data_IF_074308536920
#
_entry.id   IF_074308536920
#
_cell.length_a   1.000
_cell.length_b   1.000
_cell.length_c   1.000
_cell.angle_alpha   90.00
_cell.angle_beta   90.00
_cell.angle_gamma   90.00
#
_symmetry.space_group_name_H-M   'P 1'
#
loop_
_entity.id
_entity.type
_entity.pdbx_description
1 polymer ?
#
# COMPACT_ATOMS: atom_id res chain seq x y z
N UNK A 1 -7.88 -2.82 -0.95
CA UNK A 1 -7.10 -1.92 -2.20
C UNK A 1 -6.26 -2.80 -3.10
N UNK A 2 -5.84 -3.37 -3.72
CA UNK A 2 -4.47 -4.23 -4.65
C UNK A 2 -3.20 -2.82 -5.58
N UNK A 3 -2.33 -3.37 -4.68
CA UNK A 3 -1.43 -2.22 -5.47
C UNK A 3 -0.45 -3.83 -6.11
N UNK A 4 -0.27 -3.11 -7.82
CA UNK A 4 0.63 -4.30 -8.38
C UNK A 4 1.96 -3.30 -8.09
N UNK A 5 3.01 -4.26 -8.05
CA UNK A 5 4.03 -3.90 -7.51
C UNK A 5 5.27 -4.55 -8.84
N UNK A 6 6.19 -3.94 -9.67
CA UNK A 6 6.72 -4.25 -10.63
C UNK A 6 8.21 -5.27 -9.96
N UNK A 7 8.27 -6.61 -10.94
CA UNK A 7 8.98 -7.59 -10.33
C UNK A 7 10.29 -7.03 -9.76
N UNK A 8 10.91 -5.88 -10.56
CA UNK A 8 12.38 -5.28 -9.87
C UNK A 8 12.29 -4.31 -8.90
N UNK A 9 11.68 -4.32 -8.16
CA UNK A 9 11.37 -3.88 -6.97
C UNK A 9 10.67 -5.54 -5.03
N UNK A 10 10.46 -6.19 -6.03
CA UNK A 10 10.34 -7.18 -5.08
C UNK A 10 12.08 -7.34 -4.38
N UNK A 11 12.98 -6.94 -4.72
CA UNK A 11 14.34 -7.64 -3.68
C UNK A 11 14.54 -6.20 -3.43
N UNK A 12 13.87 -5.00 -3.27
CA UNK A 12 14.46 -4.00 -2.31
C UNK A 12 14.01 -3.84 -1.39
N UNK A 13 14.75 -3.62 -0.32
CA UNK A 13 14.55 -3.55 1.52
C UNK A 13 13.94 -2.25 1.50
N UNK A 14 12.62 -2.29 2.13
CA UNK A 14 12.19 -1.73 2.61
C UNK A 14 10.79 -0.78 1.72
N UNK A 15 10.48 -1.42 0.54
CA UNK A 15 9.50 -1.33 -0.48
C UNK A 15 8.43 -1.47 0.43
N UNK A 16 8.07 -2.58 1.22
CA UNK A 16 6.72 -2.85 1.78
C UNK A 16 6.08 -1.38 2.60
N UNK A 17 7.63 -0.90 3.60
CA UNK A 17 7.60 0.24 4.16
C UNK A 17 7.23 1.26 3.56
N UNK A 18 7.46 1.85 2.58
CA UNK A 18 7.32 2.85 1.70
C UNK A 18 6.01 3.06 1.74
N UNK A 19 5.17 2.01 1.64
CA UNK A 19 3.61 1.98 1.27
C UNK A 19 2.83 2.07 2.68
N UNK A 20 3.43 0.92 3.56
CA UNK A 20 2.54 0.67 4.76
C UNK A 20 3.06 1.99 5.73
N UNK A 21 3.74 2.67 5.60
CA UNK A 21 4.35 3.87 6.49
C UNK A 21 3.19 5.31 6.10
N UNK A 22 3.22 5.42 4.79
CA UNK A 22 2.44 6.52 4.43
C UNK A 22 1.12 6.31 4.73
N UNK A 23 0.21 4.85 4.98
CA UNK A 23 -0.83 4.56 5.29
C UNK A 23 -1.19 4.71 6.26
N UNK A 24 -0.26 4.59 7.41
CA UNK A 24 -0.05 4.53 9.13
C UNK A 24 0.12 6.20 9.28
N UNK A 25 1.63 6.77 8.62
CA UNK A 25 1.18 8.19 9.13
C UNK A 25 -0.31 9.55 8.70
N UNK A 26 -1.02 8.65 7.07
CA UNK A 26 -2.12 9.18 7.02
C UNK A 26 -3.97 8.76 7.54
N UNK A 27 -3.09 8.05 8.76
CA UNK A 27 -4.47 7.47 9.98
C UNK A 27 -5.05 6.79 8.87
N UNK A 28 -4.37 5.36 7.92
CA UNK A 28 -5.75 4.51 7.35
C UNK A 28 -5.15 3.33 8.06
N UNK A 29 -6.42 2.53 9.19
CA UNK A 29 -5.88 1.42 9.60
C UNK A 29 -6.48 0.33 8.57
N UNK A 30 -5.22 -0.95 8.99
CA UNK A 30 -5.74 -2.10 7.62
C UNK A 30 -5.62 -2.97 8.70
N UNK A 31 -6.65 -3.74 8.50
CA UNK A 31 -6.86 -4.61 8.67
C UNK A 31 -6.03 -6.23 9.12
N UNK A 32 -5.50 -6.35 8.03
CA UNK A 32 -4.69 -6.96 6.78
C UNK A 32 -4.32 -6.97 6.03
N UNK A 33 -3.06 -7.56 5.68
CA UNK A 33 -1.75 -6.91 4.67
C UNK A 33 -1.27 -8.74 3.98
N UNK A 34 -1.57 -9.24 2.53
CA UNK A 34 -1.38 -10.17 2.23
C UNK A 34 -0.83 -9.52 0.98
N UNK A 35 0.91 -10.18 0.89
CA UNK A 35 1.35 -9.94 -0.14
C UNK A 35 1.71 -11.66 -0.75
N UNK A 36 1.61 -11.22 -2.03
CA UNK A 36 2.17 -12.51 -3.41
C UNK A 36 3.72 -11.68 -3.91
N UNK A 37 4.00 -12.59 -5.22
CA UNK A 37 5.45 -12.14 -5.55
C UNK A 37 4.87 -10.69 -6.26
N UNK A 38 3.90 -10.34 -6.84
CA UNK A 38 3.86 -8.70 -7.83
C UNK A 38 2.49 -7.79 -7.11
N UNK A 39 1.89 -8.61 -6.07
CA UNK A 39 0.83 -7.78 -5.52
C UNK A 39 1.10 -7.54 -4.15
N UNK A 40 0.63 -6.54 -3.70
CA UNK A 40 -0.09 -6.44 -2.28
C UNK A 40 -1.34 -6.06 -1.97
N UNK A 41 -2.11 -7.01 -1.44
CA UNK A 41 -3.53 -6.45 -0.99
C UNK A 41 -3.65 -6.15 0.43
N UNK A 42 -4.26 -4.79 0.39
CA UNK A 42 -4.54 -4.25 1.40
C UNK A 42 -6.13 -4.34 2.15
N UNK A 43 -6.48 -4.72 3.35
CA UNK A 43 -7.62 -5.26 3.53
C UNK A 43 -7.65 -4.25 4.98
N UNK A 44 -8.49 -3.40 4.71
CA UNK A 44 -9.25 -2.54 5.56
C UNK A 44 -10.64 -1.95 5.68
N UNK A 45 -11.01 -1.36 7.07
CA UNK A 45 -12.58 -1.31 7.18
C UNK A 45 -13.08 -0.21 5.60
N UNK A 46 -14.37 -0.19 5.68
CA UNK A 46 -14.54 0.67 4.12
C UNK A 46 -14.67 2.40 4.15
N UNK A 47 -14.73 2.57 5.39
CA UNK A 47 -14.30 3.81 5.99
C UNK A 47 -12.93 4.58 5.81
N UNK A 48 -11.89 3.57 5.93
CA UNK A 48 -10.77 3.92 5.49
C UNK A 48 -10.35 3.80 4.18
N UNK A 49 -11.51 3.03 3.00
CA UNK A 49 -11.24 2.96 1.81
C UNK A 49 -10.66 3.95 0.51
N UNK A 50 -11.28 4.96 1.04
CA UNK A 50 -11.29 6.57 0.06
C UNK A 50 -9.91 6.80 0.18
N UNK A 51 -9.39 6.95 1.51
CA UNK A 51 -8.31 7.63 2.43
C UNK A 51 -7.20 6.87 2.15
N UNK A 52 -7.23 5.37 2.25
CA UNK A 52 -6.25 4.66 1.58
C UNK A 52 -6.20 4.54 0.25
N UNK A 53 -6.88 4.94 -0.64
CA UNK A 53 -6.97 5.16 -2.32
C UNK A 53 -6.33 6.20 -2.70
N UNK A 54 -6.55 7.34 -1.91
CA UNK A 54 -5.80 8.86 -1.76
C UNK A 54 -4.65 8.71 -1.51
N UNK A 55 -3.79 8.54 -0.45
CA UNK A 55 -2.63 7.72 -0.11
C UNK A 55 -1.82 7.19 -1.02
N UNK A 56 -2.20 6.17 -1.46
CA UNK A 56 -1.53 4.99 -2.76
C UNK A 56 -1.57 5.88 -4.06
N UNK A 57 -2.74 6.73 -4.54
CA UNK A 57 -2.46 7.52 -5.64
C UNK A 57 -1.65 8.48 -5.47
N UNK A 58 -1.16 9.32 -4.07
CA UNK A 58 -0.10 10.20 -4.19
C UNK A 58 0.94 9.75 -3.90
N UNK A 59 1.11 8.57 -3.48
CA UNK A 59 2.55 7.77 -3.64
C UNK A 59 2.59 7.27 -4.83
N UNK A 60 1.81 6.96 -6.18
CA UNK A 60 2.76 7.12 -7.08
C UNK A 60 2.44 7.97 -7.87
N UNK A 61 1.15 8.32 -7.58
CA UNK A 61 1.83 10.09 -8.90
C UNK A 61 3.91 10.92 -8.34
N UNK A 62 3.99 10.49 -7.16
CA UNK A 62 5.21 11.33 -6.70
C UNK A 62 6.41 10.29 -7.30
N UNK A 63 6.32 9.40 -7.73
CA UNK A 63 7.33 8.48 -7.77
C UNK A 63 8.02 8.88 -9.15
#
# INVERSE_FOLDING_TARGET
LTVKIPPEAIDIPGFYYTILRALAWNNVNLVEVVSTFTELILIMYEDDVMRGYAVLQELVRKA
#
